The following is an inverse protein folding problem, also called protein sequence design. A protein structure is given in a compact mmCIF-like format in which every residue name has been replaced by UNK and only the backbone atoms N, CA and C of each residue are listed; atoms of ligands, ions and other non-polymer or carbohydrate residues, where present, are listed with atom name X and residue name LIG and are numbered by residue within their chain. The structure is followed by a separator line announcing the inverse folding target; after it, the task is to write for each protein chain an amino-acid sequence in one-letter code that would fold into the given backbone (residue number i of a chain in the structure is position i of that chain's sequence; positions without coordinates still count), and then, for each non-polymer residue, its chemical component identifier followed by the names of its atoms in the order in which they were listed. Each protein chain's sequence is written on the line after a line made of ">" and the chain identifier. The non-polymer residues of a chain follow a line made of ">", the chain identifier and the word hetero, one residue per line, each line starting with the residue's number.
data_IF_682081182783
#
_entry.id   IF_682081182783
#
_cell.length_a   1.000
_cell.length_b   1.000
_cell.length_c   1.000
_cell.angle_alpha   90.00
_cell.angle_beta   90.00
_cell.angle_gamma   90.00
#
_symmetry.space_group_name_H-M   'P 1'
#
loop_
_entity.id
_entity.type
_entity.pdbx_description
1 polymer ?
#
# COMPACT_ATOMS: atom_id res chain seq x y z
N UNK A 1 13.12 -24.23 -33.03
CA UNK A 1 11.64 -24.51 -32.50
C UNK A 1 11.77 -23.07 -32.40
N UNK A 2 10.78 -22.23 -33.19
CA UNK A 2 10.35 -20.70 -33.10
C UNK A 2 9.80 -20.48 -31.95
N UNK A 3 10.31 -19.78 -31.39
CA UNK A 3 9.40 -19.08 -29.54
C UNK A 3 7.99 -18.07 -30.01
N UNK A 4 7.47 -19.07 -29.46
CA UNK A 4 5.99 -17.94 -29.83
C UNK A 4 6.11 -16.49 -28.85
N UNK A 5 6.19 -15.95 -29.72
CA UNK A 5 6.14 -14.34 -28.74
C UNK A 5 4.92 -14.28 -28.35
N UNK A 6 4.54 -14.41 -27.06
CA UNK A 6 3.45 -14.15 -26.24
C UNK A 6 2.70 -12.39 -27.15
N UNK A 7 1.97 -12.90 -28.11
CA UNK A 7 1.13 -11.24 -28.55
C UNK A 7 1.18 -10.78 -27.26
N UNK A 8 1.55 -9.68 -27.03
CA UNK A 8 1.44 -8.29 -26.22
C UNK A 8 0.24 -8.08 -26.68
N UNK A 9 -1.20 -7.95 -25.53
CA UNK A 9 -2.52 -7.94 -25.56
C UNK A 9 -3.00 -5.93 -26.43
N UNK A 10 -3.76 -5.91 -27.16
CA UNK A 10 -3.30 -4.69 -27.87
C UNK A 10 -3.86 -3.73 -27.10
N UNK A 11 -3.46 -2.46 -27.29
CA UNK A 11 -4.00 -1.50 -26.14
C UNK A 11 -5.27 -1.44 -26.10
N UNK A 12 -5.60 -1.52 -24.75
CA UNK A 12 -7.39 -1.52 -24.85
C UNK A 12 -7.19 -0.37 -24.61
N UNK A 13 -8.64 0.44 -25.37
CA UNK A 13 -8.80 2.16 -25.06
C UNK A 13 -9.77 2.01 -23.46
N UNK A 14 -8.67 2.80 -23.24
CA UNK A 14 -9.23 3.38 -21.47
C UNK A 14 -10.18 3.80 -21.49
N UNK A 15 -10.40 4.74 -22.79
CA UNK A 15 -11.36 5.57 -22.53
C UNK A 15 -10.84 6.93 -21.52
N UNK A 16 -11.74 8.17 -21.78
CA UNK A 16 -11.27 9.58 -20.83
C UNK A 16 -10.62 8.93 -19.07
N UNK A 17 -9.93 9.76 -18.26
CA UNK A 17 -10.10 9.42 -16.88
C UNK A 17 -11.21 9.52 -16.30
N UNK A 18 -11.40 8.49 -15.22
CA UNK A 18 -12.74 8.02 -14.50
C UNK A 18 -13.03 9.53 -13.92
N UNK A 19 -14.48 9.96 -13.70
CA UNK A 19 -14.69 11.00 -12.94
C UNK A 19 -15.15 10.99 -11.42
N UNK A 20 -15.18 9.25 -11.22
CA UNK A 20 -15.14 9.57 -10.21
C UNK A 20 -14.47 7.91 -9.31
N UNK A 21 -14.74 7.55 -8.10
CA UNK A 21 -14.52 6.17 -8.04
C UNK A 21 -14.91 4.65 -8.26
N UNK A 22 -16.15 5.33 -8.59
CA UNK A 22 -17.41 4.38 -8.63
C UNK A 22 -17.44 4.30 -10.39
N UNK A 23 -17.13 5.36 -11.49
CA UNK A 23 -16.58 4.95 -12.87
C UNK A 23 -15.54 3.88 -13.10
N UNK A 24 -13.88 4.71 -11.72
CA UNK A 24 -13.01 4.05 -12.14
C UNK A 24 -13.27 2.55 -12.05
N UNK A 25 -14.56 2.07 -11.30
CA UNK A 25 -14.55 0.67 -11.11
C UNK A 25 -15.25 -0.38 -11.63
N UNK A 26 -16.45 0.82 -12.52
CA UNK A 26 -17.42 0.32 -13.27
C UNK A 26 -17.36 -1.16 -13.48
N UNK A 27 -16.36 -1.68 -14.22
CA UNK A 27 -16.24 -2.95 -15.21
C UNK A 27 -15.93 -3.92 -13.58
N UNK A 28 -15.96 -3.67 -12.39
CA UNK A 28 -15.06 -4.50 -11.28
C UNK A 28 -16.41 -5.43 -10.93
N UNK A 29 -16.16 -6.59 -10.98
CA UNK A 29 -17.22 -7.48 -10.07
C UNK A 29 -16.58 -8.61 -9.23
N UNK A 30 -16.64 -8.39 -7.96
CA UNK A 30 -15.63 -9.60 -7.19
C UNK A 30 -16.73 -10.99 -6.94
N UNK A 31 -15.86 -11.80 -7.24
CA UNK A 31 -16.81 -12.84 -7.41
C UNK A 31 -17.19 -13.53 -5.58
N UNK A 32 -16.19 -13.38 -4.79
CA UNK A 32 -16.33 -13.61 -3.13
C UNK A 32 -16.18 -12.80 -2.20
N UNK A 33 -16.79 -11.31 -2.02
CA UNK A 33 -16.57 -10.70 -0.80
C UNK A 33 -17.68 -11.32 -0.14
N UNK A 34 -17.32 -12.05 1.13
CA UNK A 34 -17.73 -12.23 2.20
C UNK A 34 -17.30 -11.42 3.25
N UNK A 35 -18.21 -11.35 4.36
CA UNK A 35 -17.42 -11.03 5.81
C UNK A 35 -16.41 -11.99 6.37
N UNK A 36 -15.45 -10.91 6.65
CA UNK A 36 -14.31 -11.34 7.22
C UNK A 36 -14.08 -12.58 7.73
N UNK A 37 -15.21 -12.61 8.71
CA UNK A 37 -15.49 -13.59 9.70
C UNK A 37 -16.55 -14.74 9.43
N UNK A 38 -17.03 -14.83 7.98
CA UNK A 38 -17.77 -15.71 8.17
C UNK A 38 -17.38 -17.09 7.82
N UNK A 39 -15.76 -17.31 7.29
CA UNK A 39 -14.98 -18.87 7.50
C UNK A 39 -14.76 -18.81 9.14
N UNK A 40 -14.87 -19.92 9.33
CA UNK A 40 -13.96 -20.57 10.26
C UNK A 40 -12.67 -21.28 10.60
N UNK A 41 -12.19 -20.78 11.82
CA UNK A 41 -10.97 -20.68 11.83
C UNK A 41 -10.47 -21.26 12.92
N UNK A 42 -9.27 -22.43 13.26
CA UNK A 42 -8.61 -22.80 14.40
C UNK A 42 -7.81 -21.78 14.98
N UNK A 43 -7.74 -21.15 16.21
CA UNK A 43 -6.78 -20.51 17.29
C UNK A 43 -5.82 -21.28 17.19
N UNK A 44 -4.07 -20.57 16.78
CA UNK A 44 -2.89 -20.82 16.91
C UNK A 44 -2.39 -20.05 17.43
N UNK A 45 -1.32 -20.32 18.77
CA UNK A 45 -0.28 -19.54 19.07
C UNK A 45 0.69 -19.05 18.12
N UNK A 46 0.26 -17.73 17.20
CA UNK A 46 1.65 -16.88 16.65
C UNK A 46 1.99 -15.58 17.22
N UNK A 47 3.20 -15.44 17.71
CA UNK A 47 3.45 -13.91 17.75
C UNK A 47 3.67 -13.14 16.73
N UNK A 48 3.00 -11.63 16.22
CA UNK A 48 3.49 -11.13 15.16
C UNK A 48 4.57 -10.77 14.45
N UNK A 49 5.55 -11.31 15.71
CA UNK A 49 7.11 -11.01 15.03
C UNK A 49 7.11 -12.94 14.19
N UNK A 50 6.79 -13.37 14.81
CA UNK A 50 6.88 -14.79 14.17
C UNK A 50 5.81 -15.02 12.79
N UNK A 51 4.90 -14.07 12.67
CA UNK A 51 4.07 -13.52 11.55
C UNK A 51 5.18 -13.54 9.75
N UNK A 52 6.28 -12.62 10.88
CA UNK A 52 6.40 -12.43 9.51
C UNK A 52 8.01 -13.27 9.17
N UNK A 53 8.68 -13.56 10.20
CA UNK A 53 9.66 -14.80 9.81
C UNK A 53 9.31 -15.42 9.08
N UNK A 54 8.05 -16.20 9.76
CA UNK A 54 7.78 -17.21 9.11
C UNK A 54 6.75 -17.43 7.88
N UNK A 55 6.84 -16.05 7.46
CA UNK A 55 6.02 -15.59 6.44
C UNK A 55 6.75 -16.88 4.75
N UNK A 56 5.72 -17.33 4.71
CA UNK A 56 6.06 -18.15 3.30
C UNK A 56 6.12 -17.50 1.95
N UNK A 57 7.15 -17.60 1.67
CA UNK A 57 7.90 -16.29 0.25
C UNK A 57 7.68 -17.46 -0.64
N UNK A 58 6.77 -16.86 -2.14
CA UNK A 58 6.51 -17.51 -3.33
C UNK A 58 7.92 -18.40 -4.00
N UNK A 59 8.01 -19.22 -4.26
CA UNK A 59 8.53 -20.50 -4.73
C UNK A 59 9.81 -19.47 -5.73
N UNK A 60 10.50 -19.23 -5.10
CA UNK A 60 12.31 -18.82 -6.08
C UNK A 60 12.44 -17.40 -5.66
N UNK A 61 12.01 -16.98 -4.48
CA UNK A 61 12.31 -15.55 -3.73
C UNK A 61 13.15 -16.01 -2.57
N UNK A 62 14.61 -15.37 -3.20
CA UNK A 62 15.78 -15.31 -2.46
C UNK A 62 16.06 -14.24 -1.38
N UNK A 63 16.42 -14.61 -0.42
CA UNK A 63 16.58 -13.65 0.93
C UNK A 63 17.89 -13.17 0.70
N UNK A 64 17.81 -12.00 -0.12
CA UNK A 64 19.58 -11.28 -0.12
C UNK A 64 20.65 -11.08 1.08
N UNK A 65 19.69 -9.69 2.05
CA UNK A 65 20.06 -8.92 3.17
C UNK A 65 19.16 -9.33 3.90
N UNK A 66 19.45 -9.06 5.30
CA UNK A 66 18.84 -8.18 6.54
C UNK A 66 18.80 -7.63 7.22
N UNK A 67 18.25 -6.59 7.19
CA UNK A 67 18.77 -4.88 8.51
C UNK A 67 17.91 -4.82 9.11
N UNK A 68 17.82 -5.26 10.41
CA UNK A 68 16.89 -5.72 11.80
C UNK A 68 15.59 -6.27 10.92
N UNK A 69 14.67 -5.59 11.41
CA UNK A 69 13.32 -6.41 11.34
C UNK A 69 12.82 -5.87 9.21
N UNK A 70 13.49 -5.39 8.72
CA UNK A 70 13.85 -5.22 6.97
C UNK A 70 14.57 -6.47 6.38
N UNK A 71 13.31 -7.49 5.37
CA UNK A 71 14.18 -8.00 4.75
C UNK A 71 14.07 -7.53 3.29
N UNK A 72 15.30 -7.94 2.51
CA UNK A 72 15.67 -7.61 1.17
C UNK A 72 15.60 -9.06 0.61
N UNK A 73 14.29 -8.99 -0.44
CA UNK A 73 13.86 -9.89 -0.73
C UNK A 73 14.26 -9.63 -2.64
N UNK A 74 15.11 -10.71 -3.05
CA UNK A 74 14.92 -10.70 -4.87
C UNK A 74 13.74 -11.96 -5.35
N UNK A 75 12.64 -11.63 -5.98
CA UNK A 75 12.11 -11.61 -6.80
C UNK A 75 11.65 -12.20 -8.53
N UNK A 76 11.45 -12.34 -9.44
CA UNK A 76 11.91 -11.99 -10.43
C UNK A 76 12.30 -11.33 -10.69
N UNK A 77 13.54 -10.95 -10.71
CA UNK A 77 14.27 -9.93 -11.10
C UNK A 77 14.23 -8.49 -10.99
N UNK A 78 12.94 -8.73 -9.64
CA UNK A 78 12.74 -7.36 -9.03
C UNK A 78 13.29 -7.54 -7.60
N UNK A 79 13.87 -6.33 -6.82
CA UNK A 79 13.99 -6.80 -5.51
C UNK A 79 13.24 -5.60 -4.66
N UNK A 80 12.74 -6.18 -3.60
CA UNK A 80 12.25 -4.99 -2.67
C UNK A 80 12.69 -5.97 -0.98
N UNK A 81 11.76 -4.33 -0.46
CA UNK A 81 12.44 -4.52 1.20
C UNK A 81 10.83 -5.01 1.22
N UNK A 82 10.67 -6.25 2.22
CA UNK A 82 9.65 -6.57 2.85
C UNK A 82 9.73 -6.11 4.67
N UNK A 83 9.01 -5.86 5.23
CA UNK A 83 9.04 -4.89 6.73
C UNK A 83 7.87 -5.57 7.34
N UNK A 84 7.38 -5.30 8.87
CA UNK A 84 6.49 -5.96 9.51
C UNK A 84 5.63 -4.73 9.83
N UNK A 85 4.08 -4.59 9.58
CA UNK A 85 3.81 -3.43 10.11
C UNK A 85 2.64 -3.55 11.31
N UNK A 86 2.76 -4.91 11.47
CA UNK A 86 2.10 -5.91 13.05
C UNK A 86 2.44 -4.69 14.05
N UNK A 87 3.90 -4.24 14.19
CA UNK A 87 3.85 -3.24 15.74
C UNK A 87 3.10 -1.97 15.41
N UNK A 88 2.96 -1.57 14.26
CA UNK A 88 1.86 -0.30 14.15
C UNK A 88 0.16 -0.48 14.68
N UNK A 89 0.01 -1.59 13.87
CA UNK A 89 -1.26 -1.97 13.56
C UNK A 89 -1.73 -2.29 15.17
N UNK A 90 -1.01 -3.40 15.95
CA UNK A 90 -1.27 -3.99 17.39
C UNK A 90 -1.26 -2.98 18.54
N UNK A 91 -0.46 -1.58 18.07
CA UNK A 91 -0.44 -0.58 18.95
C UNK A 91 -1.77 -0.75 19.85
N UNK A 92 -1.81 -0.71 21.62
CA UNK A 92 -2.58 -0.06 22.16
C UNK A 92 -3.91 -1.73 21.69
N UNK A 93 -3.80 -2.22 21.50
CA UNK A 93 -4.77 -3.79 21.16
C UNK A 93 -4.62 -4.30 22.51
N UNK A 94 -6.32 -4.82 22.67
CA UNK A 94 -6.13 -5.59 24.07
C UNK A 94 -5.92 -7.00 23.83
N UNK A 95 -6.00 -7.58 23.04
CA UNK A 95 -5.85 -8.55 22.55
C UNK A 95 -5.31 -8.91 20.94
N UNK A 96 -4.44 -9.57 20.76
CA UNK A 96 -4.06 -10.25 19.03
C UNK A 96 -3.99 -11.15 19.17
N UNK A 97 -4.47 -12.04 18.25
CA UNK A 97 -4.38 -13.46 17.93
C UNK A 97 -4.68 -13.97 16.50
N UNK A 98 -4.21 -15.49 16.26
CA UNK A 98 -4.31 -15.84 14.88
C UNK A 98 -4.85 -17.06 14.35
N UNK A 99 -5.47 -16.93 13.64
CA UNK A 99 -5.94 -18.78 12.88
C UNK A 99 -5.88 -19.04 11.95
N UNK A 100 -5.70 -20.25 11.64
CA UNK A 100 -5.64 -21.03 10.88
C UNK A 100 -6.56 -21.03 9.72
N UNK A 101 -6.70 -20.50 8.46
CA UNK A 101 -7.67 -20.77 7.47
C UNK A 101 -7.52 -22.24 6.62
N UNK A 102 -8.42 -22.33 5.82
CA UNK A 102 -8.41 -23.40 4.72
C UNK A 102 -7.73 -22.92 3.97
N UNK A 103 -7.01 -23.32 2.88
CA UNK A 103 -5.90 -23.26 2.25
C UNK A 103 -4.63 -22.45 2.24
N UNK A 104 -4.12 -22.92 3.66
CA UNK A 104 -3.26 -22.25 4.31
C UNK A 104 -3.00 -20.76 4.55
N UNK A 105 -4.29 -20.03 4.30
CA UNK A 105 -4.48 -18.62 4.88
C UNK A 105 -4.32 -18.81 6.34
N UNK A 106 -4.08 -17.46 6.37
CA UNK A 106 -3.99 -17.17 8.04
C UNK A 106 -5.04 -15.96 8.28
N UNK A 107 -5.31 -16.52 9.15
CA UNK A 107 -6.59 -14.74 9.90
C UNK A 107 -5.86 -14.15 11.04
N UNK A 108 -5.65 -13.13 11.01
CA UNK A 108 -4.90 -11.94 12.58
C UNK A 108 -6.25 -11.24 12.44
N UNK A 109 -6.88 -11.32 13.88
CA UNK A 109 -7.45 -10.38 14.52
C UNK A 109 -6.88 -9.46 15.87
N UNK A 110 -6.69 -7.93 15.58
CA UNK A 110 -6.08 -7.25 16.40
C UNK A 110 -7.96 -6.77 16.88
N UNK A 111 -7.84 -6.79 18.43
CA UNK A 111 -9.16 -6.38 19.01
C UNK A 111 -8.92 -5.16 19.90
N UNK A 112 -9.34 -4.32 19.57
CA UNK A 112 -8.53 -2.80 20.60
C UNK A 112 -10.35 -2.62 22.34
N UNK A 113 -9.74 -2.15 23.18
CA UNK A 113 -10.52 -1.87 24.28
C UNK A 113 -11.62 -1.00 23.72
N UNK A 114 -11.82 -0.12 22.71
CA UNK A 114 -13.62 -0.23 22.54
C UNK A 114 -14.21 -0.58 21.26
N UNK A 115 -13.82 -1.98 21.27
CA UNK A 115 -14.95 -2.95 20.75
C UNK A 115 -14.42 -2.99 18.97
N UNK A 116 -13.72 -2.11 18.87
CA UNK A 116 -13.45 -2.19 16.97
C UNK A 116 -12.31 -3.58 17.20
N UNK A 117 -12.50 -4.29 15.94
CA UNK A 117 -11.52 -5.19 15.53
C UNK A 117 -11.06 -5.06 14.11
N UNK A 118 -9.56 -5.13 14.00
CA UNK A 118 -8.75 -5.32 12.40
C UNK A 118 -8.54 -6.30 12.35
N UNK A 119 -9.38 -7.23 11.71
CA UNK A 119 -9.35 -8.86 11.00
C UNK A 119 -8.56 -8.42 9.76
N UNK A 120 -7.17 -9.32 9.26
CA UNK A 120 -6.42 -9.10 8.10
C UNK A 120 -6.48 -10.36 7.91
N UNK A 121 -7.05 -11.19 7.09
CA UNK A 121 -7.01 -12.22 5.65
C UNK A 121 -5.45 -12.62 5.15
N UNK A 122 -4.34 -13.23 5.06
CA UNK A 122 -3.40 -13.64 4.28
C UNK A 122 -3.24 -14.98 3.42
N UNK A 123 -2.84 -15.05 2.40
CA UNK A 123 -2.99 -15.95 1.56
C UNK A 123 -1.87 -16.95 2.18
N UNK A 124 -1.35 -18.12 1.58
CA UNK A 124 -0.58 -18.76 1.81
C UNK A 124 0.91 -18.25 1.31
N UNK A 125 1.03 -17.55 0.51
CA UNK A 125 2.11 -16.23 0.64
C UNK A 125 2.46 -15.44 1.69
N UNK A 126 1.49 -14.56 2.46
CA UNK A 126 1.26 -14.09 3.51
C UNK A 126 0.86 -12.53 2.71
N UNK A 127 0.55 -12.24 1.56
CA UNK A 127 -0.35 -11.59 0.84
C UNK A 127 -1.04 -10.91 1.48
N UNK A 128 -1.86 -9.67 1.75
CA UNK A 128 -3.28 -9.42 2.78
C UNK A 128 -4.20 -9.62 1.15
N UNK A 129 -5.24 -10.70 1.47
CA UNK A 129 -6.27 -10.64 0.28
C UNK A 129 -7.72 -10.36 1.01
N UNK A 130 -8.01 -9.81 2.07
CA UNK A 130 -8.42 -8.83 2.90
C UNK A 130 -8.27 -8.22 3.82
N UNK A 131 -8.49 -7.25 4.28
CA UNK A 131 -8.49 -6.31 5.63
C UNK A 131 -9.42 -5.62 5.38
N UNK A 132 -10.16 -5.94 6.88
CA UNK A 132 -11.45 -5.36 6.92
C UNK A 132 -11.36 -4.35 9.00
N UNK A 133 -11.76 -3.60 8.70
CA UNK A 133 -12.30 -2.82 9.98
C UNK A 133 -13.50 -3.41 10.77
N UNK A 134 -13.79 -3.43 11.41
CA UNK A 134 -15.55 -4.41 11.94
C UNK A 134 -15.48 -3.21 13.54
N UNK A 135 -16.78 -2.66 13.35
CA UNK A 135 -16.78 -1.33 14.61
C UNK A 135 -17.43 -2.15 15.83
N UNK A 136 -17.85 -1.28 17.01
CA UNK A 136 -18.30 -2.22 18.07
C UNK A 136 -19.83 -2.89 17.22
N UNK A 137 -20.75 -2.16 17.04
CA UNK A 137 -21.94 -2.17 15.90
C UNK A 137 -22.06 -3.22 15.53
N UNK A 138 -20.82 -4.14 14.75
CA UNK A 138 -21.08 -5.11 13.55
C UNK A 138 -21.00 -4.57 12.47
N UNK A 139 -20.62 -2.85 11.73
CA UNK A 139 -20.64 -2.54 10.98
C UNK A 139 -18.56 -2.93 10.17
N UNK A 140 -19.68 -3.35 9.37
CA UNK A 140 -17.47 -4.01 8.57
C UNK A 140 -17.25 -2.87 7.30
N UNK A 141 -16.01 -2.44 7.48
CA UNK A 141 -15.33 -1.69 6.61
C UNK A 141 -14.55 -2.54 6.14
N UNK A 142 -14.32 -2.63 4.34
CA UNK A 142 -13.42 -3.72 3.89
C UNK A 142 -12.02 -2.64 3.17
N UNK A 143 -11.13 -2.56 3.93
CA UNK A 143 -9.78 -1.74 3.86
C UNK A 143 -9.14 -1.68 2.22
N UNK A 144 -9.27 -3.74 2.41
CA UNK A 144 -8.56 -4.04 0.94
C UNK A 144 -8.98 -5.52 0.52
N UNK A 145 -9.28 -6.21 -0.35
CA UNK A 145 -10.28 -6.96 -0.69
C UNK A 145 -9.35 -7.30 -2.15
N UNK A 146 -8.91 -8.69 -2.74
CA UNK A 146 -8.43 -9.26 -3.93
C UNK A 146 -9.18 -10.46 -3.84
N UNK A 147 -9.59 -10.75 -5.15
CA UNK A 147 -9.80 -11.99 -5.49
C UNK A 147 -9.25 -13.09 -5.18
N UNK A 148 -9.02 -14.44 -4.85
CA UNK A 148 -8.00 -15.36 -4.65
C UNK A 148 -7.98 -15.86 -6.10
N UNK A 149 -9.17 -15.89 -6.93
CA UNK A 149 -8.99 -16.99 -8.10
C UNK A 149 -7.45 -16.58 -8.94
N UNK A 150 -7.20 -14.72 -8.43
CA UNK A 150 -5.91 -14.78 -9.31
C UNK A 150 -4.94 -14.77 -8.61
N UNK A 151 -4.72 -15.88 -7.79
CA UNK A 151 -3.53 -17.26 -7.03
C UNK A 151 -3.43 -18.42 -7.44
N UNK A 152 -4.92 -18.68 -7.88
CA UNK A 152 -4.86 -20.12 -8.21
C UNK A 152 -3.85 -21.26 -8.76
N UNK A 153 -3.21 -19.91 -9.95
CA UNK A 153 -2.83 -20.57 -10.99
C UNK A 153 -1.13 -20.23 -11.05
N UNK A 154 -0.63 -19.29 -9.65
CA UNK A 154 0.61 -18.88 -10.04
C UNK A 154 1.53 -19.13 -8.67
N UNK A 155 2.16 -19.89 -8.60
CA UNK A 155 3.46 -20.44 -7.52
C UNK A 155 4.62 -19.54 -8.24
N UNK A 156 4.82 -18.87 -8.84
CA UNK A 156 5.62 -17.83 -9.27
C UNK A 156 4.78 -16.64 -9.41
N UNK A 157 5.03 -15.20 -8.63
CA UNK A 157 4.48 -13.73 -8.68
C UNK A 157 4.99 -13.55 -10.21
N UNK A 158 3.53 -12.69 -10.48
CA UNK A 158 3.62 -12.18 -12.04
C UNK A 158 3.62 -10.31 -11.78
N UNK A 159 3.90 -9.88 -11.96
CA UNK A 159 3.98 -8.03 -11.89
C UNK A 159 2.57 -8.04 -12.83
N UNK A 160 1.46 -7.61 -12.27
CA UNK A 160 0.25 -7.22 -13.12
C UNK A 160 0.05 -6.31 -13.33
N UNK A 161 1.05 -5.61 -13.66
CA UNK A 161 1.82 -4.53 -14.43
C UNK A 161 1.69 -4.85 -15.84
N UNK A 162 2.28 -5.85 -15.88
CA UNK A 162 2.96 -6.81 -17.20
C UNK A 162 1.51 -7.01 -18.71
N UNK A 163 0.32 -7.58 -17.42
CA UNK A 163 -1.09 -7.50 -18.43
C UNK A 163 -1.81 -6.36 -18.42
N UNK A 164 -1.16 -4.78 -18.32
CA UNK A 164 -1.52 -2.99 -18.57
C UNK A 164 -1.20 -3.05 -19.40
N UNK A 165 -1.87 -2.34 -20.24
CA UNK A 165 -1.41 -0.90 -21.69
C UNK A 165 -0.09 -0.49 -20.91
N UNK A 166 0.52 0.41 -22.01
CA UNK A 166 1.23 1.68 -21.42
C UNK A 166 0.17 2.59 -20.65
N UNK A 167 1.26 3.24 -19.91
CA UNK A 167 -0.01 4.19 -19.19
C UNK A 167 0.02 5.36 -19.94
N UNK A 168 -1.12 6.06 -20.51
CA UNK A 168 -1.46 7.22 -21.02
C UNK A 168 -2.03 8.57 -19.98
N UNK A 169 -0.88 9.43 -19.85
CA UNK A 169 -1.24 10.61 -18.79
C UNK A 169 -1.64 11.35 -19.56
N UNK A 170 -3.48 11.84 -20.10
CA UNK A 170 -3.96 12.49 -20.68
C UNK A 170 -4.42 13.92 -19.65
N UNK A 171 -3.89 14.38 -18.50
CA UNK A 171 -4.17 15.29 -17.88
C UNK A 171 -2.38 15.69 -17.47
N UNK A 172 -2.87 17.06 -16.96
CA UNK A 172 -1.52 17.90 -16.50
C UNK A 172 -0.73 16.93 -15.18
N UNK A 173 0.76 17.46 -15.80
CA UNK A 173 1.61 16.97 -14.42
C UNK A 173 0.95 17.19 -13.23
N UNK A 174 0.58 18.62 -12.66
CA UNK A 174 0.29 19.27 -11.58
C UNK A 174 -0.84 18.32 -10.92
N UNK A 175 -1.94 17.85 -11.77
CA UNK A 175 -3.21 16.91 -11.98
C UNK A 175 -2.73 15.62 -11.03
N UNK A 176 -1.41 15.13 -11.61
CA UNK A 176 -0.79 13.28 -11.52
C UNK A 176 -0.56 13.78 -10.32
N UNK A 177 0.92 14.91 -9.78
CA UNK A 177 1.86 14.85 -9.18
C UNK A 177 1.40 15.94 -7.95
N UNK A 178 0.94 16.00 -6.67
CA UNK A 178 1.06 17.44 -6.12
C UNK A 178 2.72 17.41 -5.48
N UNK A 179 3.43 18.81 -5.23
CA UNK A 179 4.26 18.63 -4.91
C UNK A 179 4.32 19.84 -3.78
N UNK A 180 4.51 18.93 -2.55
CA UNK A 180 4.04 20.13 -1.44
C UNK A 180 4.62 20.92 -1.23
N UNK A 181 5.64 21.55 -2.11
CA UNK A 181 6.50 23.00 -2.13
C UNK A 181 5.45 24.01 -2.88
N UNK A 182 4.57 23.28 -3.13
CA UNK A 182 3.55 24.00 -4.21
C UNK A 182 2.22 24.58 -4.29
N UNK A 183 2.20 24.03 -2.36
CA UNK A 183 1.15 23.85 -1.88
C UNK A 183 1.01 25.13 -1.20
N UNK A 184 -0.02 26.42 -1.45
CA UNK A 184 -0.11 27.79 -0.43
C UNK A 184 -1.61 27.00 0.27
N UNK A 185 -2.51 26.67 0.08
CA UNK A 185 -3.86 25.93 0.65
C UNK A 185 -3.71 24.78 1.41
N UNK A 186 -3.80 24.31 2.52
CA UNK A 186 -3.94 22.43 3.04
C UNK A 186 -5.19 21.67 2.57
N UNK A 187 -6.25 22.75 1.76
CA UNK A 187 -6.99 22.41 1.63
C UNK A 187 -7.24 21.65 -0.07
N UNK A 188 -5.92 22.04 -0.47
CA UNK A 188 -5.44 21.80 -2.03
C UNK A 188 -4.91 20.20 -1.65
N UNK A 189 -4.51 19.59 -0.83
CA UNK A 189 -4.13 18.12 -0.21
C UNK A 189 -5.47 17.35 -0.48
N UNK A 190 -6.59 17.76 -0.03
CA UNK A 190 -7.87 17.03 0.04
C UNK A 190 -8.54 17.33 -0.99
N UNK A 191 -8.84 18.16 -1.75
CA UNK A 191 -9.07 18.13 -3.48
C UNK A 191 -8.20 17.16 -4.30
N UNK A 192 -7.16 17.40 -3.66
CA UNK A 192 -6.33 16.38 -4.72
C UNK A 192 -5.96 14.63 -4.14
N UNK A 193 -6.49 14.26 -3.03
CA UNK A 193 -6.73 13.42 -2.67
C UNK A 193 -7.93 12.93 -2.87
N UNK A 194 -9.12 13.22 -2.89
CA UNK A 194 -10.64 13.20 -3.17
C UNK A 194 -10.52 12.44 -4.93
N UNK A 195 -9.67 13.11 -5.36
CA UNK A 195 -9.95 12.78 -7.04
C UNK A 195 -9.59 11.78 -7.20
N UNK A 196 -10.27 11.20 -8.35
CA UNK A 196 -10.61 9.63 -9.11
C UNK A 196 -8.94 9.06 -9.54
N UNK A 197 -9.01 7.38 -9.74
CA UNK A 197 -7.68 6.88 -10.10
C UNK A 197 -7.35 7.86 -11.51
N UNK A 198 -6.40 8.23 -12.61
CA UNK A 198 -6.23 8.57 -13.67
C UNK A 198 -6.68 7.75 -14.89
N UNK A 199 -6.96 6.46 -14.40
CA UNK A 199 -7.26 5.68 -15.80
C UNK A 199 -8.06 4.47 -15.05
N UNK A 200 -9.07 3.33 -15.56
CA UNK A 200 -10.09 3.22 -15.05
C UNK A 200 -8.94 1.65 -14.68
N UNK A 201 -9.63 0.48 -13.32
CA UNK A 201 -9.17 -0.10 -13.05
C UNK A 201 -9.69 -1.45 -13.31
N UNK A 202 -8.81 -2.07 -13.58
CA UNK A 202 -8.74 -3.33 -14.47
C UNK A 202 -9.73 -4.75 -13.50
N UNK A 203 -8.77 -4.85 -12.25
CA UNK A 203 -9.65 -5.97 -10.89
C UNK A 203 -8.94 -4.83 -9.81
N UNK A 204 -9.42 -5.49 -8.80
CA UNK A 204 -9.30 -4.93 -6.89
C UNK A 204 -7.87 -5.82 -7.19
N UNK A 205 -6.66 -5.34 -7.08
CA UNK A 205 -5.26 -5.74 -6.53
C UNK A 205 -5.09 -5.76 -5.44
N UNK A 206 -4.39 -6.57 -4.59
CA UNK A 206 -3.49 -6.54 -2.97
C UNK A 206 -2.82 -5.69 -2.89
N UNK A 207 -3.08 -5.23 -1.62
CA UNK A 207 -1.67 -4.35 -0.91
C UNK A 207 -0.70 -4.69 -2.03
N UNK A 208 0.14 -5.86 -1.33
CA UNK A 208 1.16 -6.12 -1.90
C UNK A 208 1.95 -5.97 -3.71
N UNK A 209 0.26 -6.44 -4.15
CA UNK A 209 0.96 -6.14 -5.85
C UNK A 209 1.16 -4.84 -6.06
N UNK A 210 0.01 -3.66 -5.54
CA UNK A 210 0.36 -2.39 -5.90
C UNK A 210 1.49 -1.88 -5.37
N UNK A 211 2.37 -2.03 -4.13
CA UNK A 211 3.78 -2.09 -3.47
C UNK A 211 4.42 -2.53 -4.66
N UNK A 212 4.69 -3.57 -5.23
CA UNK A 212 5.64 -4.24 -5.77
C UNK A 212 5.32 -3.78 -7.33
N UNK A 213 4.11 -3.40 -7.95
CA UNK A 213 4.13 -2.91 -9.32
C UNK A 213 3.80 -1.31 -9.29
N UNK A 214 5.31 -0.96 -10.03
CA UNK A 214 5.07 0.56 -10.58
C UNK A 214 3.94 1.23 -10.91
N UNK A 215 3.71 -0.04 -12.33
CA UNK A 215 2.51 0.32 -13.42
C UNK A 215 1.06 0.09 -12.43
N UNK A 216 0.89 -0.53 -11.51
CA UNK A 216 -0.27 -0.09 -10.76
C UNK A 216 -0.38 0.62 -10.10
N UNK A 217 0.92 1.09 -9.06
CA UNK A 217 0.31 2.27 -8.49
C UNK A 217 0.44 3.85 -9.70
N UNK A 218 1.08 3.84 -10.54
CA UNK A 218 0.56 4.99 -11.54
C UNK A 218 -0.42 5.53 -11.77
N UNK A 219 -1.33 4.27 -11.68
CA UNK A 219 -3.14 4.77 -11.77
C UNK A 219 -3.64 5.36 -10.89
N UNK A 220 -3.05 5.64 -9.98
CA UNK A 220 -3.01 6.41 -8.29
C UNK A 220 -2.19 7.75 -8.72
N UNK A 221 -3.25 9.03 -8.07
CA UNK A 221 -2.39 10.54 -8.01
C UNK A 221 -1.08 9.59 -6.85
N UNK A 222 -0.24 10.87 -6.97
CA UNK A 222 0.85 10.82 -6.14
C UNK A 222 1.09 12.58 -5.50
N UNK A 223 1.31 12.41 -4.23
CA UNK A 223 1.84 13.54 -2.99
C UNK A 223 3.11 13.27 -2.91
N UNK A 224 4.00 14.53 -3.56
CA UNK A 224 5.15 14.06 -2.86
C UNK A 224 5.37 15.41 -2.23
N UNK A 225 6.29 14.87 -1.04
CA UNK A 225 6.63 15.57 0.35
C UNK A 225 7.72 16.09 0.52
N UNK A 226 8.00 17.00 -0.86
CA UNK A 226 9.66 17.18 -0.68
C UNK A 226 9.99 18.33 0.19
N UNK A 227 8.91 18.78 0.88
CA UNK A 227 9.30 20.11 2.18
C UNK A 227 9.75 18.83 3.67
N UNK A 228 9.88 17.52 3.12
CA UNK A 228 9.79 16.45 4.91
C UNK A 228 11.44 16.69 4.29
N UNK A 229 12.10 16.65 4.95
CA UNK A 229 13.56 16.26 5.44
C UNK A 229 13.72 15.09 6.56
N UNK A 230 15.01 14.51 6.34
CA UNK A 230 15.41 13.46 7.58
C UNK A 230 17.29 13.66 7.32
N UNK A 231 17.80 13.42 8.73
CA UNK A 231 19.21 13.40 8.64
C UNK A 231 19.83 12.77 7.37
N UNK A 232 21.30 12.95 7.58
CA UNK A 232 22.12 11.88 6.43
C UNK A 232 22.26 10.51 7.27
N UNK A 233 21.78 9.40 6.48
CA UNK A 233 21.48 8.14 6.94
C UNK A 233 20.45 7.80 7.86
N UNK A 234 19.80 8.80 8.32
CA UNK A 234 18.59 8.48 8.82
C UNK A 234 17.26 8.29 8.93
N UNK A 235 16.45 7.82 9.35
CA UNK A 235 14.76 8.14 9.25
C UNK A 235 13.89 8.40 10.57
N UNK A 236 15.22 9.06 11.72
CA UNK A 236 14.43 9.77 12.47
C UNK A 236 13.60 11.02 12.05
N UNK A 237 12.24 11.82 12.08
CA UNK A 237 12.10 12.58 11.70
C UNK A 237 11.55 13.85 13.30
N UNK A 238 12.05 14.87 13.06
CA UNK A 238 11.63 16.04 14.00
C UNK A 238 10.48 16.42 14.08
N UNK A 239 10.37 16.97 15.48
CA UNK A 239 9.17 17.28 15.16
C UNK A 239 8.79 18.67 14.92
N UNK A 240 9.42 19.67 14.46
CA UNK A 240 9.49 20.63 12.93
C UNK A 240 8.94 19.38 11.97
N UNK A 241 9.77 18.42 11.37
CA UNK A 241 8.79 17.81 10.52
C UNK A 241 7.75 17.33 10.66
N UNK A 242 7.39 16.78 11.51
CA UNK A 242 6.45 15.87 11.77
C UNK A 242 4.83 17.10 11.72
N UNK A 243 4.97 18.63 12.15
CA UNK A 243 4.54 19.97 11.75
C UNK A 243 3.88 19.56 10.61
N UNK A 244 4.88 19.68 9.17
CA UNK A 244 4.50 19.72 8.25
C UNK A 244 3.63 18.74 7.56
N UNK A 245 3.35 17.69 7.98
CA UNK A 245 2.47 16.76 7.48
C UNK A 245 1.13 17.26 8.35
N UNK A 246 0.96 17.89 8.92
CA UNK A 246 -0.55 18.85 9.79
C UNK A 246 -1.45 18.69 8.22
N UNK A 247 -1.05 19.42 7.26
CA UNK A 247 -2.15 19.48 6.21
C UNK A 247 -2.56 18.36 5.58
N UNK A 248 -1.37 17.46 4.82
CA UNK A 248 -2.00 15.78 4.36
C UNK A 248 -2.95 14.88 5.45
N UNK A 249 -2.50 15.21 6.87
CA UNK A 249 -3.25 14.66 8.02
C UNK A 249 -4.40 14.83 7.70
N UNK A 250 -4.73 16.48 8.32
CA UNK A 250 -5.73 16.79 7.95
C UNK A 250 -6.92 16.54 6.65
N UNK A 251 -6.10 16.72 5.52
CA UNK A 251 -6.62 15.76 3.84
C UNK A 251 -7.29 14.41 4.57
N UNK A 252 -6.22 13.62 5.10
CA UNK A 252 -6.78 11.93 5.52
C UNK A 252 -8.06 11.93 6.29
N UNK A 253 -7.87 12.94 7.42
CA UNK A 253 -9.05 12.44 8.25
C UNK A 253 -10.18 13.20 7.59
N UNK A 254 -10.59 14.28 6.80
CA UNK A 254 -11.97 14.48 6.25
C UNK A 254 -12.34 13.32 5.41
N UNK A 255 -10.97 12.53 4.58
CA UNK A 255 -11.49 11.29 3.61
C UNK A 255 -12.08 10.39 4.65
N UNK A 256 -11.47 9.95 5.52
CA UNK A 256 -11.67 8.81 6.57
C UNK A 256 -12.87 9.36 7.12
N UNK A 257 -13.20 10.36 7.44
CA UNK A 257 -14.53 10.70 8.02
C UNK A 257 -15.75 10.47 6.96
N UNK A 258 -15.90 10.73 5.90
CA UNK A 258 -16.29 10.04 4.43
C UNK A 258 -16.57 8.44 4.15
N UNK A 259 -15.69 8.09 5.14
CA UNK A 259 -15.25 6.28 3.87
C UNK A 259 -14.00 5.79 5.09
N UNK A 260 -14.66 5.33 5.88
CA UNK A 260 -13.59 4.52 7.06
C UNK A 260 -12.63 3.63 6.64
N UNK A 261 -12.69 3.02 5.22
CA UNK A 261 -12.29 2.03 4.49
C UNK A 261 -10.77 2.56 3.34
N UNK A 262 -11.00 4.00 3.63
CA UNK A 262 -9.62 4.61 3.06
C UNK A 262 -8.38 4.28 3.26
N UNK A 263 -7.36 3.75 2.04
CA UNK A 263 -6.21 3.43 2.15
C UNK A 263 -5.07 3.62 1.52
N UNK A 264 -4.14 4.42 2.42
CA UNK A 264 -3.04 5.36 1.65
C UNK A 264 -1.94 4.37 2.05
N UNK A 265 -0.98 5.08 0.58
CA UNK A 265 0.41 4.15 0.57
C UNK A 265 1.15 5.20 0.49
N UNK A 266 2.50 4.85 1.37
CA UNK A 266 3.65 6.02 1.89
C UNK A 266 4.66 5.37 1.20
N UNK A 267 5.56 6.00 0.65
CA UNK A 267 6.62 5.70 -0.01
C UNK A 267 7.81 6.42 0.25
N UNK A 268 8.68 5.49 0.32
CA UNK A 268 10.07 5.68 0.66
C UNK A 268 10.96 6.32 -0.72
N UNK A 269 12.06 7.18 -0.89
CA UNK A 269 13.48 6.78 -1.75
C UNK A 269 14.17 7.71 -1.21
N UNK A 270 15.29 7.29 -1.74
CA UNK A 270 16.78 7.51 -1.11
C UNK A 270 17.72 8.40 -2.57
N UNK A 271 18.40 9.18 -2.21
CA UNK A 271 19.27 9.23 -3.86
C UNK A 271 20.38 8.04 -3.71
N UNK A 272 20.91 7.89 -4.62
CA UNK A 272 21.69 6.48 -5.47
C UNK A 272 23.05 6.67 -4.53
N UNK A 273 23.44 7.48 -3.54
CA UNK A 273 24.77 6.79 -2.51
C UNK A 273 24.18 5.94 -2.01
N UNK A 274 25.51 4.84 -1.67
CA UNK A 274 25.14 4.07 -1.17
C UNK A 274 24.90 2.76 -1.59
N UNK A 275 24.94 1.46 -1.13
CA UNK A 275 24.56 0.14 -1.70
C UNK A 275 22.49 0.32 -1.72
N UNK A 276 22.09 0.03 -2.75
CA UNK A 276 20.90 -0.75 -3.25
C UNK A 276 20.22 -1.45 -2.56
N UNK A 277 20.73 -2.71 -1.82
CA UNK A 277 19.67 -3.09 -0.54
C UNK A 277 20.08 -2.60 0.56
N UNK A 278 21.04 -1.14 0.90
CA UNK A 278 20.86 -0.39 2.19
C UNK A 278 19.88 0.72 1.54
N UNK A 279 19.68 1.46 0.64
CA UNK A 279 18.86 2.39 0.12
C UNK A 279 17.34 1.95 0.32
N UNK A 280 17.13 0.51 -0.44
CA UNK A 280 15.92 -0.35 0.34
C UNK A 280 15.31 -0.18 1.69
N UNK A 281 16.40 -0.63 2.41
CA UNK A 281 16.27 -0.89 3.61
C UNK A 281 15.64 0.82 4.61
N UNK A 282 16.50 1.77 4.01
CA UNK A 282 16.30 3.10 4.69
C UNK A 282 15.37 4.05 4.25
N UNK A 283 14.82 3.48 2.99
CA UNK A 283 13.34 4.30 2.49
C UNK A 283 12.28 3.69 2.80
N UNK A 284 12.39 2.20 3.33
CA UNK A 284 11.18 1.64 3.85
C UNK A 284 11.19 2.09 5.37
N UNK A 285 12.22 2.41 5.85
CA UNK A 285 12.01 3.26 7.32
C UNK A 285 11.73 4.30 7.44
N UNK A 286 11.74 5.51 6.39
CA UNK A 286 11.35 6.76 6.62
C UNK A 286 10.16 7.16 5.90
N UNK A 287 9.69 5.88 5.53
CA UNK A 287 8.04 5.48 4.98
C UNK A 287 7.52 5.40 6.08
N UNK A 288 8.23 4.56 6.94
CA UNK A 288 7.49 3.74 8.31
C UNK A 288 7.54 4.86 9.01
N UNK A 289 8.37 6.35 9.37
CA UNK A 289 8.87 6.90 10.36
C UNK A 289 7.47 7.78 10.57
N UNK A 290 6.97 8.33 8.65
CA UNK A 290 6.33 8.88 8.72
C UNK A 290 4.84 8.80 8.87
N UNK A 291 4.79 7.11 8.57
CA UNK A 291 3.56 6.51 8.99
C UNK A 291 3.09 6.65 10.47
N UNK A 292 4.13 6.50 11.55
CA UNK A 292 4.10 6.42 12.67
C UNK A 292 3.92 7.94 13.27
N UNK A 293 4.51 8.82 12.41
CA UNK A 293 4.23 10.06 12.78
C UNK A 293 2.44 10.69 12.21
N UNK A 294 2.21 10.36 11.27
CA UNK A 294 0.67 10.57 10.88
C UNK A 294 -0.30 9.49 11.85
N UNK A 295 -0.03 8.27 12.49
CA UNK A 295 -0.24 7.79 13.93
C UNK A 295 -0.71 8.50 14.83
N UNK A 296 0.47 8.70 14.87
CA UNK A 296 1.03 9.24 17.13
C UNK A 296 0.57 10.32 16.97
N UNK A 297 1.14 11.45 15.83
CA UNK A 297 0.24 13.02 15.96
C UNK A 297 -1.11 13.40 15.60
N UNK A 298 -0.98 12.82 15.16
CA UNK A 298 -2.38 12.80 14.13
C UNK A 298 -3.80 12.20 14.31
N UNK A 299 -3.42 11.27 14.74
CA UNK A 299 -4.38 9.82 15.10
C UNK A 299 -5.27 8.96 13.54
N UNK A 300 -4.14 9.29 12.58
CA UNK A 300 -4.73 8.21 11.03
C UNK A 300 -4.62 7.11 11.43
N UNK A 301 -5.55 5.92 11.49
CA UNK A 301 -5.80 5.05 12.10
C UNK A 301 -4.41 4.01 11.36
N UNK A 302 -3.94 3.34 12.08
CA UNK A 302 -2.48 2.46 11.11
C UNK A 302 -2.71 1.09 10.57
N UNK A 303 -4.08 0.84 9.92
CA UNK A 303 -4.82 -0.05 9.66
C UNK A 303 -4.89 0.58 8.50
N UNK A 304 -5.22 1.60 8.00
CA UNK A 304 -5.06 2.55 6.54
C UNK A 304 -3.89 3.00 6.12
N UNK A 305 -2.82 2.77 6.57
CA UNK A 305 -1.73 3.32 6.44
C UNK A 305 -0.63 2.54 5.94
N UNK A 306 -0.31 1.97 4.65
CA UNK A 306 0.73 1.23 4.15
C UNK A 306 1.97 1.47 3.54
N UNK A 307 3.29 1.04 3.87
CA UNK A 307 4.55 1.56 3.43
C UNK A 307 5.09 0.49 2.30
N UNK A 308 6.21 1.37 2.02
CA UNK A 308 7.10 0.59 1.22
C UNK A 308 8.20 1.57 0.78
N UNK A 309 9.35 1.41 0.63
CA UNK A 309 10.77 1.56 0.45
C UNK A 309 10.97 1.28 -0.95
N UNK A 310 11.78 1.88 -1.72
CA UNK A 310 11.58 2.24 -3.04
C UNK A 310 13.75 2.40 -3.64
N UNK A 311 14.04 2.98 -2.41
CA UNK A 311 15.32 3.27 -2.53
C UNK A 311 15.63 3.97 -3.44
N UNK A 312 16.63 3.92 -4.53
CA UNK A 312 16.89 4.90 -5.62
C UNK A 312 16.53 4.09 -6.78
N UNK A 313 15.38 2.87 -6.89
CA UNK A 313 15.00 2.97 -7.93
C UNK A 313 13.94 3.98 -8.46
N UNK A 314 13.34 4.90 -8.28
CA UNK A 314 12.76 6.07 -8.79
C UNK A 314 13.19 6.72 -8.53
N UNK A 315 14.09 7.11 -8.79
CA UNK A 315 14.55 9.01 -8.97
C UNK A 315 14.04 9.68 -9.49
N UNK A 316 14.10 10.92 -8.76
CA UNK A 316 13.13 12.54 -9.71
C UNK A 316 14.25 12.76 -10.28
N UNK A 317 15.87 13.01 -9.60
CA UNK A 317 16.61 13.62 -11.00
C UNK A 317 17.56 12.60 -10.56
N UNK A 318 17.82 11.92 -12.01
CA UNK A 318 18.59 11.15 -12.48
C UNK A 318 19.87 11.09 -12.49
N UNK A 319 20.77 11.22 -11.17
CA UNK A 319 22.06 11.04 -10.98
C UNK A 319 22.66 10.31 -9.88
N UNK A 320 23.55 9.92 -9.96
CA UNK A 320 24.60 8.52 -9.12
C UNK A 320 25.23 9.48 -8.28
N UNK A 321 24.84 10.86 -7.93
CA UNK A 321 25.31 11.81 -6.40
C UNK A 321 24.49 11.68 -5.39
N UNK A 322 25.08 12.64 -4.52
CA UNK A 322 23.71 12.79 -3.05
C UNK A 322 22.81 14.16 -3.89
N UNK A 323 21.58 13.68 -3.72
CA UNK A 323 20.29 14.87 -4.35
C UNK A 323 19.35 14.77 -3.08
N UNK A 324 18.94 16.02 -3.03
CA UNK A 324 18.10 16.21 -1.76
C UNK A 324 16.70 15.83 -2.23
N UNK A 325 16.45 15.90 -4.00
CA UNK A 325 15.04 15.67 -4.18
C UNK A 325 14.92 14.93 -4.87
N UNK A 326 15.36 13.51 -4.52
CA UNK A 326 15.60 12.25 -4.60
C UNK A 326 15.07 11.57 -3.34
N UNK A 327 15.55 12.10 -1.96
CA UNK A 327 15.40 12.06 -0.63
C UNK A 327 13.76 12.33 -0.54
N UNK A 328 13.03 11.62 -0.62
CA UNK A 328 11.56 12.36 -0.30
C UNK A 328 10.98 10.97 -0.33
N UNK A 329 10.16 11.05 0.38
CA UNK A 329 8.57 10.08 0.73
C UNK A 329 7.14 10.94 -0.31
N UNK A 330 6.61 9.65 -0.58
CA UNK A 330 5.13 10.58 -1.20
C UNK A 330 4.36 9.52 -0.63
N UNK A 331 2.72 9.85 -0.96
CA UNK A 331 1.76 9.46 -0.52
C UNK A 331 1.16 9.11 -1.61
N UNK A 332 -0.20 8.26 -1.80
CA UNK A 332 -1.16 7.67 -2.37
C UNK A 332 -2.47 7.31 -2.22
N UNK A 333 -3.51 7.81 -2.36
CA UNK A 333 -4.65 7.23 -1.82
C UNK A 333 -4.56 6.14 -3.05
N UNK A 334 -4.79 5.05 -2.53
CA UNK A 334 -5.15 3.17 -3.39
C UNK A 334 -6.46 2.52 -2.96
N UNK A 335 -7.05 3.30 -2.36
CA UNK A 335 -8.59 2.95 -1.97
C UNK A 335 -9.54 1.95 -3.39
N UNK A 336 -9.34 2.82 -4.27
CA UNK A 336 -9.99 2.77 -5.70
C UNK A 336 -9.46 1.15 -6.21
N UNK A 337 -8.20 1.38 -6.00
CA UNK A 337 -7.15 -0.34 -6.52
C UNK A 337 -7.63 -1.44 -5.66
N UNK A 338 -7.53 -0.75 -4.45
CA UNK A 338 -7.62 -2.27 -3.37
C UNK A 338 -9.14 -2.46 -2.80
N UNK A 339 -10.10 -1.81 -3.09
CA UNK A 339 -11.19 -2.15 -2.25
C UNK A 339 -12.38 -1.21 -2.97
N UNK A 340 -13.55 -2.46 -2.90
CA UNK A 340 -14.77 -2.20 -3.91
C UNK A 340 -15.84 -0.77 -2.85
N UNK A 341 -15.74 0.20 -4.14
CA UNK A 341 -16.21 1.82 -4.08
C UNK A 341 -17.49 1.06 -3.37
N UNK A 342 -18.28 0.53 -3.87
CA UNK A 342 -19.78 -0.17 -3.74
C UNK A 342 -20.56 -0.77 -2.38
N UNK A 343 -18.96 -1.16 -1.75
CA UNK A 343 -19.28 -1.60 -0.35
C UNK A 343 -18.99 -0.52 0.63
N UNK A 344 -18.64 0.59 0.36
CA UNK A 344 -18.59 1.96 1.33
C UNK A 344 -19.50 3.23 0.80
N UNK A 345 -20.32 3.40 0.14
CA UNK A 345 -21.57 4.25 -0.24
C UNK A 345 -22.63 3.63 0.26
N UNK A 346 -23.41 2.63 0.62
CA UNK A 346 -24.83 2.24 0.83
C UNK A 346 -24.69 1.83 1.94
N UNK A 347 -24.57 2.52 3.36
CA UNK A 347 -25.14 2.51 4.86
C UNK A 347 -25.75 4.10 4.89
#
# INVERSE_FOLDING_TARGET
>A
MQGQQAQQPAPVDQGPPPTDDKAAQQEIKPEKLVPVTEEKGKRIELTPEQVVRERRRPQGADVLKQFGDRVIVQFNNQTFVESNEAPRITRGARDVYYEDLPRGRTREIVERDNGVRIVTIRNRNGDVVQRSRIMPDGREYVLSYVDERYYQDVDDWRDPGDDLPPMRLDISRRDYILDSEEVEDPDEYYTFLEQPPVERVQRLYSIDEVKRSARVRDIARRIDLDTLNFDFGSATISDEEVQKLEGVATAMEKLLKKNPAETFLIEGHTDAVGTPDANLALSDRRAEAVAEALTNAFGIPAENLTTQGYGEEYLKVNTSGPNRENRRVAIRRITSLVAPVASNNEQ
#
